data_IF_098933276346
#
_entry.id   IF_098933276346
#
_cell.length_a   1.000
_cell.length_b   1.000
_cell.length_c   1.000
_cell.angle_alpha   90.00
_cell.angle_beta   90.00
_cell.angle_gamma   90.00
#
_symmetry.space_group_name_H-M   'P 1'
#
loop_
_entity.id
_entity.type
_entity.pdbx_description
1 polymer ?
#
# COMPACT_ATOMS: atom_id res chain seq x y z
N UNK A 1 35.35 -6.67 7.62
CA UNK A 1 35.14 -4.84 7.56
C UNK A 1 34.19 -4.80 6.50
N UNK A 2 32.92 -4.84 6.97
CA UNK A 2 31.44 -4.72 6.16
C UNK A 2 31.44 -3.50 5.80
N UNK A 3 31.46 -2.98 4.45
CA UNK A 3 31.32 -1.94 4.01
C UNK A 3 29.53 -1.75 4.20
N UNK A 4 29.51 -0.72 4.45
CA UNK A 4 28.00 0.16 4.95
C UNK A 4 27.32 0.00 3.85
N UNK A 5 26.72 -0.52 3.15
CA UNK A 5 25.61 -0.22 1.97
C UNK A 5 25.14 1.48 2.74
N UNK A 6 25.37 2.08 1.66
CA UNK A 6 24.45 3.51 2.40
C UNK A 6 23.19 3.25 1.56
N UNK A 7 21.97 3.33 2.66
CA UNK A 7 20.30 2.72 1.36
C UNK A 7 20.42 3.72 -0.11
N UNK A 8 20.39 2.90 -0.78
CA UNK A 8 20.16 3.58 -2.67
C UNK A 8 18.62 4.12 -2.62
N UNK A 9 17.57 3.57 -1.64
CA UNK A 9 16.32 3.73 -1.81
C UNK A 9 16.02 4.79 -0.62
N UNK A 10 15.44 5.43 -0.72
CA UNK A 10 14.97 6.77 -0.30
C UNK A 10 13.06 6.76 -0.22
N UNK A 11 12.21 6.47 0.88
CA UNK A 11 11.04 6.39 0.55
C UNK A 11 10.59 7.17 1.40
N UNK A 12 9.89 8.73 0.69
CA UNK A 12 9.30 9.77 1.14
C UNK A 12 7.82 9.28 1.45
N UNK A 13 7.69 9.29 3.10
CA UNK A 13 6.31 9.21 3.30
C UNK A 13 5.21 10.36 3.70
N UNK A 14 4.57 10.67 2.67
CA UNK A 14 3.98 12.32 3.21
C UNK A 14 2.71 12.11 4.64
N UNK A 15 2.74 10.93 5.21
CA UNK A 15 1.81 10.74 5.63
C UNK A 15 2.55 9.82 6.98
N UNK A 16 2.75 10.40 8.05
CA UNK A 16 3.08 10.10 9.57
C UNK A 16 1.95 10.81 10.23
N UNK A 17 1.38 10.11 11.11
CA UNK A 17 0.76 10.38 12.11
C UNK A 17 1.20 9.75 13.08
N UNK A 18 1.66 9.87 14.32
CA UNK A 18 2.54 9.82 15.17
C UNK A 18 3.79 8.42 14.93
N UNK A 19 4.41 9.45 13.77
CA UNK A 19 5.71 8.60 13.23
C UNK A 19 5.41 7.11 12.80
N UNK A 20 3.92 6.53 12.28
CA UNK A 20 3.86 5.31 11.45
C UNK A 20 3.08 6.06 10.44
N UNK A 21 3.95 5.28 9.43
CA UNK A 21 3.35 5.40 7.77
C UNK A 21 1.89 4.70 7.92
N UNK A 22 1.11 4.88 7.44
CA UNK A 22 -0.34 4.83 6.62
C UNK A 22 -0.53 4.38 5.66
N UNK A 23 -0.05 5.10 4.57
CA UNK A 23 0.03 4.85 2.86
C UNK A 23 0.04 3.38 2.49
N UNK A 24 -1.08 2.87 2.11
CA UNK A 24 -1.37 1.52 1.40
C UNK A 24 0.04 1.19 0.49
N UNK A 25 0.40 2.35 -0.52
CA UNK A 25 0.89 2.19 -1.03
C UNK A 25 1.98 2.58 -1.70
N UNK A 26 2.54 2.94 0.25
CA UNK A 26 3.98 2.49 1.22
C UNK A 26 4.59 1.22 1.46
N UNK A 27 3.33 0.72 1.95
CA UNK A 27 3.34 -0.32 2.40
C UNK A 27 3.43 -1.67 1.61
N UNK A 28 3.07 -1.41 0.17
CA UNK A 28 2.98 -2.21 -0.67
C UNK A 28 4.35 -2.02 -1.51
N UNK A 29 4.93 -1.28 -1.20
CA UNK A 29 6.46 -0.76 -1.75
C UNK A 29 7.38 -1.45 -0.84
N UNK A 30 7.08 -0.90 0.69
CA UNK A 30 7.69 -1.61 1.49
C UNK A 30 7.82 -3.20 1.84
N UNK A 31 6.92 -3.49 1.77
CA UNK A 31 7.28 -5.25 1.59
C UNK A 31 7.46 -5.69 0.29
N UNK A 32 7.45 -4.85 -0.47
CA UNK A 32 8.69 -5.17 -2.05
C UNK A 32 9.85 -5.08 -1.81
N UNK A 33 10.41 -3.97 -1.18
CA UNK A 33 12.22 -4.22 -0.51
C UNK A 33 12.39 -4.96 0.36
N UNK A 34 11.49 -4.93 1.60
CA UNK A 34 11.73 -6.22 2.53
C UNK A 34 11.58 -7.67 1.88
N UNK A 35 10.52 -8.17 1.24
CA UNK A 35 10.86 -9.01 0.29
C UNK A 35 12.42 -9.29 -0.77
N UNK A 36 12.56 -8.24 -1.22
CA UNK A 36 13.87 -8.36 -2.08
C UNK A 36 15.18 -7.80 -1.34
N UNK A 37 15.41 -7.58 -0.24
CA UNK A 37 15.93 -7.49 0.74
C UNK A 37 16.95 -6.58 0.33
N UNK A 38 16.49 -5.16 0.06
CA UNK A 38 16.71 -4.09 -0.55
C UNK A 38 16.83 -2.98 0.21
N UNK A 39 18.09 -2.51 1.17
CA UNK A 39 18.08 -1.45 2.20
C UNK A 39 17.44 -0.31 1.62
N UNK A 40 16.49 0.38 2.41
CA UNK A 40 16.19 1.50 2.24
C UNK A 40 15.91 2.58 3.34
N UNK A 41 15.57 3.73 3.54
CA UNK A 41 15.40 4.61 4.15
C UNK A 41 14.07 5.18 4.54
N UNK A 42 13.40 5.59 5.33
CA UNK A 42 12.12 5.90 5.19
C UNK A 42 12.33 7.71 5.80
N UNK A 43 12.03 8.42 5.09
CA UNK A 43 11.66 9.90 5.85
C UNK A 43 10.50 10.46 5.31
N UNK A 44 9.48 10.54 7.03
CA UNK A 44 8.46 11.10 7.12
C UNK A 44 8.50 12.50 6.93
N UNK A 45 7.84 12.73 5.75
CA UNK A 45 7.40 14.00 5.74
C UNK A 45 6.01 14.78 6.12
N UNK A 46 6.28 15.38 7.48
CA UNK A 46 4.88 15.73 7.82
C UNK A 46 4.50 16.91 6.81
N UNK A 47 3.46 16.48 6.39
CA UNK A 47 1.80 16.86 5.45
C UNK A 47 2.15 18.68 5.19
N UNK A 48 3.21 19.20 4.09
CA UNK A 48 2.73 20.62 3.77
C UNK A 48 1.37 20.96 3.80
N UNK A 49 1.19 22.19 5.01
CA UNK A 49 -0.05 22.52 4.62
C UNK A 49 -0.05 23.62 3.32
N UNK A 50 0.79 23.63 2.48
CA UNK A 50 0.79 24.42 1.96
C UNK A 50 1.67 24.24 0.28
N UNK A 51 1.26 23.99 -0.63
CA UNK A 51 1.57 24.58 -1.74
C UNK A 51 3.44 23.94 -2.04
N UNK A 52 3.54 24.92 -1.56
CA UNK A 52 4.88 26.07 -1.64
C UNK A 52 6.00 24.61 -0.87
N UNK A 53 5.77 23.95 -0.14
CA UNK A 53 6.90 23.16 0.33
C UNK A 53 7.59 21.81 -0.42
N UNK A 54 5.91 21.37 -0.94
CA UNK A 54 6.25 20.60 -2.52
C UNK A 54 7.19 20.95 -3.39
N UNK A 55 7.17 22.28 -4.15
CA UNK A 55 7.38 22.70 -4.56
C UNK A 55 9.03 22.76 -4.45
N UNK A 56 9.47 23.07 -3.40
CA UNK A 56 11.03 23.44 -2.45
C UNK A 56 11.82 22.12 -2.32
N UNK A 57 11.16 21.15 -2.29
CA UNK A 57 11.19 19.48 -2.13
C UNK A 57 11.93 18.65 -3.91
N UNK A 58 12.28 20.01 -4.74
CA UNK A 58 12.00 19.13 -6.57
C UNK A 58 11.05 18.41 -6.71
N UNK A 59 9.94 18.27 -6.34
CA UNK A 59 8.76 17.08 -7.24
C UNK A 59 8.22 17.65 -7.89
N UNK A 60 8.70 17.87 -9.57
CA UNK A 60 8.26 18.56 -10.31
C UNK A 60 6.37 17.94 -10.66
N UNK A 61 6.00 18.58 -10.50
CA UNK A 61 4.42 17.98 -11.19
C UNK A 61 4.29 17.87 -12.52
N UNK A 62 3.99 16.46 -13.20
CA UNK A 62 3.81 16.13 -14.67
C UNK A 62 2.24 17.29 -14.85
N UNK A 63 3.00 18.28 -15.98
CA UNK A 63 1.71 19.24 -16.49
C UNK A 63 0.90 18.21 -17.26
N UNK A 64 -0.32 18.14 -17.23
CA UNK A 64 -1.36 17.33 -17.76
C UNK A 64 -2.51 18.35 -17.60
N UNK A 65 -2.68 19.47 -18.47
CA UNK A 65 -3.86 19.77 -19.15
C UNK A 65 -5.34 18.92 -19.57
N UNK A 66 -6.06 19.01 -18.04
CA UNK A 66 -7.18 18.93 -18.11
C UNK A 66 -7.53 18.07 -16.90
N UNK A 67 -8.53 19.37 -16.24
CA UNK A 67 -8.97 18.72 -14.63
C UNK A 67 -9.41 17.51 -13.98
N UNK A 68 -8.32 17.05 -14.03
CA UNK A 68 -8.68 15.41 -12.70
C UNK A 68 -7.75 15.83 -11.63
N UNK A 69 -8.50 15.51 -10.70
CA UNK A 69 -7.68 15.38 -8.96
C UNK A 69 -5.95 15.07 -9.27
N UNK A 70 -5.80 15.65 -8.63
CA UNK A 70 -3.98 15.48 -7.94
C UNK A 70 -3.52 14.26 -7.33
N UNK A 71 -3.46 13.28 -8.01
CA UNK A 71 -2.77 11.53 -7.93
C UNK A 71 -0.93 11.96 -7.38
N UNK A 72 -0.67 12.33 -6.03
CA UNK A 72 0.52 12.34 -5.93
C UNK A 72 1.27 11.04 -6.15
N UNK A 73 1.56 10.22 -7.15
CA UNK A 73 2.54 9.20 -6.92
C UNK A 73 4.02 9.42 -7.66
N UNK A 74 4.95 9.29 -6.89
CA UNK A 74 6.58 9.58 -7.01
C UNK A 74 7.09 8.39 -5.80
N UNK A 75 7.31 6.83 -6.44
CA UNK A 75 8.53 6.81 -6.44
C UNK A 75 9.53 7.01 -7.31
N UNK A 76 10.50 7.79 -7.07
CA UNK A 76 11.68 8.20 -8.13
C UNK A 76 12.88 6.98 -7.98
N UNK A 77 13.04 6.37 -8.56
CA UNK A 77 13.82 5.57 -8.07
C UNK A 77 14.93 6.44 -9.19
N UNK A 78 16.12 6.64 -8.74
CA UNK A 78 17.52 7.43 -9.46
C UNK A 78 18.01 6.36 -10.45
N UNK A 79 18.24 6.93 -11.74
CA UNK A 79 18.30 6.49 -12.95
C UNK A 79 19.33 5.43 -12.95
N UNK A 80 20.17 5.23 -11.80
CA UNK A 80 21.16 4.12 -11.89
C UNK A 80 21.03 2.73 -11.69
N UNK A 81 19.92 2.15 -11.54
CA UNK A 81 19.13 0.82 -10.99
C UNK A 81 18.88 0.62 -12.39
N UNK A 82 19.57 -0.19 -13.41
CA UNK A 82 18.70 -0.55 -14.32
C UNK A 82 17.32 -1.61 -13.76
N UNK A 83 16.10 -1.84 -14.66
CA UNK A 83 15.55 -3.21 -13.67
C UNK A 83 15.88 -4.82 -14.13
N UNK A 84 17.04 -4.46 -14.47
CA UNK A 84 17.86 -6.27 -14.38
C UNK A 84 18.58 -6.42 -12.94
N UNK A 85 18.49 -5.29 -11.90
CA UNK A 85 19.28 -5.58 -10.87
C UNK A 85 18.22 -5.88 -9.70
N UNK A 86 17.53 -6.52 -9.84
CA UNK A 86 16.55 -6.92 -8.73
C UNK A 86 15.86 -7.69 -8.46
N UNK A 87 16.03 -8.70 -9.77
CA UNK A 87 14.84 -9.58 -10.64
C UNK A 87 14.78 -10.87 -9.18
N UNK A 88 15.69 -11.17 -8.20
CA UNK A 88 15.55 -12.11 -7.47
C UNK A 88 15.30 -11.53 -6.02
N UNK A 89 14.38 -12.13 -5.52
CA UNK A 89 13.69 -13.47 -5.61
C UNK A 89 12.30 -12.46 -6.59
N UNK A 90 12.16 -13.69 -7.53
CA UNK A 90 11.08 -13.07 -8.42
C UNK A 90 10.04 -12.30 -8.11
N UNK A 91 8.89 -11.85 -8.22
CA UNK A 91 7.88 -11.24 -7.87
C UNK A 91 6.87 -11.28 -9.28
N UNK A 92 6.13 -11.79 -9.15
CA UNK A 92 4.58 -10.89 -9.93
C UNK A 92 3.73 -9.63 -9.77
N UNK A 93 4.20 -8.71 -10.44
CA UNK A 93 3.89 -7.12 -10.37
C UNK A 93 2.46 -7.42 -10.62
N UNK A 94 2.22 -7.50 -11.88
CA UNK A 94 0.73 -7.29 -12.59
C UNK A 94 0.24 -8.35 -13.27
N UNK A 95 -0.92 -8.71 -12.92
CA UNK A 95 -1.87 -9.72 -13.49
C UNK A 95 -3.46 -9.34 -13.64
N UNK A 96 -4.36 -9.93 -14.38
CA UNK A 96 -5.44 -9.37 -14.83
C UNK A 96 -6.67 -9.46 -13.35
N UNK A 97 -6.39 -10.76 -12.33
CA UNK A 97 -7.16 -10.98 -11.23
C UNK A 97 -6.62 -9.73 -10.27
N UNK A 98 -5.30 -9.69 -10.40
CA UNK A 98 -5.23 -8.91 -9.39
C UNK A 98 -5.18 -7.53 -9.44
N UNK A 99 -5.10 -6.70 -10.72
CA UNK A 99 -5.71 -5.39 -11.22
C UNK A 99 -7.51 -5.35 -10.36
N UNK A 100 -7.93 -6.42 -10.77
CA UNK A 100 -9.07 -6.40 -10.58
C UNK A 100 -9.61 -6.14 -9.11
N UNK A 101 -9.19 -7.01 -8.14
CA UNK A 101 -8.85 -7.13 -6.52
C UNK A 101 -9.09 -5.91 -6.13
N UNK A 102 -7.37 -5.03 -6.78
CA UNK A 102 -6.59 -3.63 -6.30
C UNK A 102 -7.74 -2.59 -6.61
N UNK A 103 -8.09 -2.37 -7.50
CA UNK A 103 -9.96 -2.08 -7.83
C UNK A 103 -10.72 -2.01 -7.17
N UNK A 104 -11.42 -2.87 -7.18
CA UNK A 104 -12.71 -2.84 -6.09
C UNK A 104 -12.17 -3.05 -4.58
N UNK A 105 -10.65 -3.33 -4.16
CA UNK A 105 -10.52 -2.97 -2.48
C UNK A 105 -10.56 -1.58 -2.44
N UNK A 106 -9.81 -0.68 -3.11
CA UNK A 106 -9.25 0.70 -3.35
C UNK A 106 -11.43 1.37 -3.58
N UNK A 107 -11.58 0.85 -4.11
CA UNK A 107 -13.15 1.33 -4.15
C UNK A 107 -14.04 1.01 -2.78
N UNK A 108 -13.39 0.09 -2.03
CA UNK A 108 -14.15 -0.49 -0.34
C UNK A 108 -13.88 -0.31 0.16
N UNK A 109 -12.28 0.44 0.56
CA UNK A 109 -12.01 0.36 1.45
C UNK A 109 -10.87 1.68 1.81
N UNK A 110 -10.79 2.27 0.15
CA UNK A 110 -10.04 3.59 -0.15
C UNK A 110 -10.59 5.33 0.53
N UNK A 111 -12.13 5.23 0.96
CA UNK A 111 -12.62 6.34 1.51
C UNK A 111 -11.90 6.26 2.84
N UNK A 112 -11.85 5.05 3.77
CA UNK A 112 -12.03 4.49 5.11
C UNK A 112 -10.09 4.99 5.44
N UNK A 113 -9.53 4.44 4.31
CA UNK A 113 -7.91 4.62 4.18
C UNK A 113 -7.03 5.49 4.12
N UNK A 114 -8.04 6.81 3.85
CA UNK A 114 -8.00 8.12 2.78
C UNK A 114 -7.41 9.14 4.12
N UNK A 115 -5.81 9.63 4.12
CA UNK A 115 -5.49 10.32 5.16
C UNK A 115 -6.16 11.92 5.19
N UNK A 116 -6.62 12.46 6.16
CA UNK A 116 -6.26 14.30 6.30
C UNK A 116 -7.57 14.45 7.84
N UNK A 117 -7.16 14.94 8.08
CA UNK A 117 -7.76 16.05 8.93
C UNK A 117 -8.27 17.18 8.48
N UNK A 118 -8.16 17.28 7.15
CA UNK A 118 -8.94 17.83 5.94
C UNK A 118 -10.86 17.62 5.74
N UNK A 119 -11.47 19.01 6.89
CA UNK A 119 -12.65 18.18 6.60
C UNK A 119 -13.73 17.54 5.21
N UNK A 120 -13.25 17.18 4.57
CA UNK A 120 -13.36 16.35 3.53
C UNK A 120 -13.18 15.41 3.49
N UNK A 121 -12.15 14.58 4.06
CA UNK A 121 -11.52 13.17 3.95
C UNK A 121 -12.23 12.34 4.95
N UNK A 122 -12.75 13.37 6.29
CA UNK A 122 -13.10 13.19 7.58
C UNK A 122 -14.57 12.78 7.28
N UNK A 123 -15.10 13.76 6.71
CA UNK A 123 -16.53 13.26 5.77
C UNK A 123 -16.68 12.14 5.51
N UNK A 124 -16.09 11.91 4.42
CA UNK A 124 -15.96 10.63 3.10
C UNK A 124 -15.90 9.12 4.25
N UNK A 125 -14.38 9.38 5.15
CA UNK A 125 -13.99 8.39 6.06
C UNK A 125 -15.32 7.73 6.83
N UNK A 126 -16.13 9.03 7.58
CA UNK A 126 -16.79 9.21 8.63
C UNK A 126 -18.43 8.39 7.95
N UNK A 127 -18.26 8.31 6.91
CA UNK A 127 -19.91 8.07 5.96
C UNK A 127 -19.56 6.90 5.65
N UNK A 128 -18.06 6.33 5.61
CA UNK A 128 -17.77 4.80 4.70
C UNK A 128 -17.92 3.94 6.51
N UNK A 129 -17.57 4.47 7.51
CA UNK A 129 -18.02 3.48 8.76
C UNK A 129 -19.55 3.50 8.98
N UNK A 130 -20.00 4.83 9.10
CA UNK A 130 -21.29 4.98 9.27
C UNK A 130 -22.34 3.73 7.89
N UNK A 131 -22.25 3.34 7.32
CA UNK A 131 -22.26 2.96 5.82
C UNK A 131 -21.49 1.64 5.95
N UNK A 132 -21.26 0.67 7.24
CA UNK A 132 -20.18 -0.16 7.15
C UNK A 132 -20.75 -1.61 5.89
N UNK A 133 -22.07 -1.77 5.99
CA UNK A 133 -23.17 -2.96 5.32
C UNK A 133 -22.29 -2.72 3.71
N UNK A 134 -22.47 -1.57 3.26
CA UNK A 134 -22.11 -1.54 1.49
C UNK A 134 -20.45 -1.93 1.93
N UNK A 135 -20.03 -1.36 2.67
CA UNK A 135 -18.12 -1.93 2.76
C UNK A 135 -17.96 -3.05 2.76
N UNK A 136 -18.41 -3.86 3.74
CA UNK A 136 -18.81 -5.41 3.95
C UNK A 136 -19.12 -5.92 2.38
N UNK A 137 -20.38 -5.37 1.88
CA UNK A 137 -20.78 -6.31 0.79
C UNK A 137 -19.33 -6.23 -0.16
N UNK A 138 -18.76 -5.08 -0.55
CA UNK A 138 -17.59 -4.58 -1.25
C UNK A 138 -16.62 -5.69 -0.81
N UNK A 139 -16.32 -5.57 0.65
CA UNK A 139 -14.78 -6.82 0.80
C UNK A 139 -15.26 -8.00 0.49
N UNK A 140 -16.36 -8.63 0.91
CA UNK A 140 -16.58 -10.19 0.53
C UNK A 140 -16.77 -10.37 -0.86
N UNK A 141 -16.89 -9.42 -1.93
CA UNK A 141 -17.09 -9.58 -3.62
C UNK A 141 -15.15 -9.71 -3.63
N UNK A 142 -14.63 -8.57 -3.21
CA UNK A 142 -12.93 -8.69 -3.28
C UNK A 142 -12.67 -10.23 -2.43
N UNK A 143 -13.21 -10.76 -1.97
CA UNK A 143 -12.69 -12.04 -1.07
C UNK A 143 -12.95 -13.42 -1.86
N UNK A 144 -14.02 -12.72 -2.24
CA UNK A 144 -14.31 -13.95 -3.72
C UNK A 144 -13.58 -14.35 -4.51
N UNK A 145 -12.86 -13.35 -4.95
CA UNK A 145 -12.27 -12.73 -6.06
C UNK A 145 -10.51 -13.83 -5.81
N UNK A 146 -10.37 -13.15 -4.29
CA UNK A 146 -9.02 -13.82 -3.89
C UNK A 146 -9.14 -15.22 -4.03
N UNK A 147 -10.20 -15.70 -3.32
CA UNK A 147 -10.49 -17.50 -3.57
C UNK A 147 -9.84 -18.07 -4.61
N UNK A 148 -10.25 -17.12 -6.08
CA UNK A 148 -10.20 -17.39 -7.48
C UNK A 148 -9.05 -19.20 -7.31
N UNK A 149 -8.29 -19.00 -7.22
CA UNK A 149 -7.16 -19.27 -7.58
C UNK A 149 -6.61 -20.07 -5.75
N UNK A 150 -7.51 -20.36 -4.94
CA UNK A 150 -7.61 -21.29 -3.97
C UNK A 150 -6.71 -22.27 -3.46
N UNK A 151 -7.15 -23.36 -4.45
CA UNK A 151 -6.86 -24.56 -4.21
C UNK A 151 -5.68 -25.02 -4.87
N UNK A 152 -4.72 -23.92 -5.13
CA UNK A 152 -3.31 -24.17 -5.91
C UNK A 152 -2.43 -23.31 -4.59
N UNK A 153 -3.12 -22.48 -3.84
CA UNK A 153 -1.92 -22.19 -3.01
C UNK A 153 -2.34 -20.88 -1.96
N UNK A 154 -2.09 -20.32 -1.04
CA UNK A 154 -2.20 -19.27 0.23
C UNK A 154 -2.04 -17.94 -0.34
N UNK A 155 -1.50 -17.63 -1.59
CA UNK A 155 -1.29 -16.38 -2.17
C UNK A 155 -2.95 -16.42 -3.11
N UNK A 156 -2.48 -14.98 -3.39
CA UNK A 156 -4.21 -14.54 -5.01
C UNK A 156 -3.75 -15.13 -5.81
N UNK A 157 -2.71 -15.50 -6.19
CA UNK A 157 -2.00 -15.88 -7.85
C UNK A 157 -1.88 -17.60 -7.11
N UNK A 158 -2.53 -17.83 -6.54
CA UNK A 158 -2.10 -19.70 -5.72
C UNK A 158 -0.79 -19.89 -5.11
N UNK A 159 -0.17 -20.70 -5.43
CA UNK A 159 1.42 -20.76 -4.83
C UNK A 159 2.13 -20.02 -4.73
N UNK A 160 2.24 -18.32 -5.96
CA UNK A 160 3.47 -17.74 -6.22
C UNK A 160 2.69 -16.20 -5.63
N UNK A 161 3.48 -15.55 -4.48
CA UNK A 161 3.70 -14.64 -3.91
C UNK A 161 3.87 -13.48 -5.12
N UNK A 162 2.91 -12.55 -4.94
CA UNK A 162 2.40 -11.28 -5.99
C UNK A 162 2.44 -10.04 -5.59
N UNK A 163 2.71 -8.93 -6.12
CA UNK A 163 2.38 -7.86 -5.42
C UNK A 163 0.95 -7.26 -5.06
N UNK A 164 0.07 -8.19 -5.87
CA UNK A 164 -1.33 -7.99 -5.25
C UNK A 164 -1.44 -8.43 -3.71
N UNK A 165 -1.01 -9.77 -3.32
CA UNK A 165 -0.68 -9.98 -2.02
C UNK A 165 -0.26 -8.50 -0.92
N UNK A 166 0.69 -8.52 -1.36
CA UNK A 166 1.56 -6.90 -0.67
C UNK A 166 0.56 -5.97 -0.76
N UNK A 167 -0.26 -5.80 -1.71
CA UNK A 167 -1.10 -4.47 -1.51
C UNK A 167 -2.11 -4.77 -0.76
N UNK A 168 -2.83 -6.46 -0.52
CA UNK A 168 -3.61 -6.47 0.35
C UNK A 168 -3.17 -6.56 1.71
N UNK A 169 -2.01 -7.07 2.48
CA UNK A 169 -1.35 -6.98 3.13
C UNK A 169 -1.36 -5.84 3.74
N UNK A 170 -0.63 -4.88 3.02
CA UNK A 170 -0.58 -3.61 3.22
C UNK A 170 -1.71 -2.39 3.59
N UNK A 171 -2.73 -2.87 3.06
CA UNK A 171 -4.11 -2.31 3.20
C UNK A 171 -4.45 -2.63 4.61
N UNK A 172 -4.37 -3.83 4.59
CA UNK A 172 -4.65 -4.11 6.38
C UNK A 172 -3.93 -3.49 6.83
N UNK A 173 -2.84 -3.58 7.10
CA UNK A 173 -1.82 -2.71 8.09
C UNK A 173 -1.89 -1.46 8.00
N UNK A 174 -2.27 -0.92 6.74
CA UNK A 174 -2.85 0.61 6.37
C UNK A 174 -4.13 0.99 7.96
N UNK A 175 -5.11 -0.21 7.67
CA UNK A 175 -6.01 -0.39 8.47
C UNK A 175 -5.82 -0.36 9.49
N UNK A 176 -5.27 -1.17 9.91
CA UNK A 176 -5.15 -1.11 11.59
C UNK A 176 -4.58 0.06 12.59
N UNK A 177 -3.67 0.84 11.67
CA UNK A 177 -3.11 1.98 11.98
C UNK A 177 -4.15 2.77 12.37
N UNK A 178 -4.72 3.17 11.11
CA UNK A 178 -5.77 4.09 10.73
C UNK A 178 -7.35 3.96 11.74
N UNK A 179 -7.36 2.49 12.19
CA UNK A 179 -8.44 2.18 13.12
C UNK A 179 -8.61 0.78 13.05
N UNK A 180 -8.43 0.64 14.19
CA UNK A 180 -8.02 -0.81 14.61
C UNK A 180 -9.48 -1.75 14.57
N UNK A 181 -10.65 -1.09 14.84
CA UNK A 181 -12.11 -1.84 14.27
C UNK A 181 -12.33 -2.28 12.89
N UNK A 182 -11.91 -1.63 12.26
CA UNK A 182 -11.97 -1.72 10.67
C UNK A 182 -10.72 -2.29 10.47
N UNK A 183 -9.71 -3.10 10.76
CA UNK A 183 -8.97 -3.97 10.49
C UNK A 183 -9.24 -5.22 10.89
N UNK A 184 -9.92 -5.55 12.55
CA UNK A 184 -10.66 -6.71 12.87
C UNK A 184 -12.01 -6.92 12.20
N UNK A 185 -12.47 -5.86 11.83
CA UNK A 185 -14.18 -6.46 10.60
C UNK A 185 -13.57 -7.30 9.90
N UNK A 186 -12.07 -6.44 8.80
CA UNK A 186 -11.63 -7.33 7.65
C UNK A 186 -10.82 -8.56 8.25
N UNK A 187 -10.80 -8.68 8.89
CA UNK A 187 -9.77 -9.91 9.10
C UNK A 187 -10.82 -11.08 9.54
N UNK A 188 -11.61 -10.74 9.90
CA UNK A 188 -13.12 -11.59 10.39
C UNK A 188 -13.19 -12.26 9.06
N UNK A 189 -12.88 -12.17 7.66
CA UNK A 189 -12.70 -12.64 6.55
C UNK A 189 -11.92 -13.23 6.58
N UNK A 190 -11.56 -15.12 6.61
CA UNK A 190 -10.68 -15.95 6.47
C UNK A 190 -9.61 -15.72 5.40
N UNK A 191 -9.99 -15.69 4.14
CA UNK A 191 -9.03 -14.96 2.80
C UNK A 191 -8.41 -13.85 3.16
N UNK A 192 -8.82 -12.74 3.76
CA UNK A 192 -8.03 -12.08 3.86
C UNK A 192 -6.96 -11.88 4.93
N UNK A 193 -7.20 -13.01 6.16
CA UNK A 193 -6.76 -13.43 7.36
C UNK A 193 -5.45 -14.49 6.93
N UNK A 194 -5.26 -14.99 5.72
CA UNK A 194 -4.57 -16.36 5.43
C UNK A 194 -3.47 -15.42 4.43
N UNK A 195 -3.52 -14.32 3.96
CA UNK A 195 -3.02 -13.53 2.73
C UNK A 195 -2.04 -12.45 3.64
N UNK A 196 -2.50 -11.86 4.72
CA UNK A 196 -2.20 -11.10 5.42
C UNK A 196 -0.90 -11.95 6.15
N UNK A 197 -1.00 -13.26 7.05
CA UNK A 197 -0.59 -13.82 7.90
C UNK A 197 0.87 -13.86 7.35
N UNK A 198 0.62 -14.67 5.70
CA UNK A 198 1.72 -15.20 4.88
C UNK A 198 2.54 -13.80 4.55
N UNK A 199 2.43 -12.93 4.82
CA UNK A 199 3.05 -11.58 4.30
C UNK A 199 3.52 -11.07 5.74
N UNK A 200 3.35 -11.00 6.84
CA UNK A 200 3.41 -10.63 8.16
C UNK A 200 5.06 -10.57 8.30
N UNK A 201 5.47 -11.68 7.66
CA UNK A 201 7.33 -11.95 7.77
C UNK A 201 8.16 -10.52 6.92
N UNK A 202 7.39 -10.39 6.02
CA UNK A 202 8.17 -8.95 5.44
C UNK A 202 7.67 -7.84 5.75
N UNK A 203 6.26 -7.64 6.71
CA UNK A 203 6.10 -6.29 7.21
C UNK A 203 7.35 -5.18 8.32
N UNK A 204 8.22 -5.95 9.08
CA UNK A 204 9.36 -5.32 9.39
C UNK A 204 10.27 -5.39 8.75
N UNK A 205 10.95 -3.99 8.92
CA UNK A 205 12.51 -3.92 8.38
C UNK A 205 13.28 -5.20 8.63
N UNK A 206 13.84 -6.33 7.78
CA UNK A 206 14.93 -6.85 7.84
C UNK A 206 16.54 -5.81 7.93
N UNK A 207 16.74 -5.83 8.78
CA UNK A 207 18.34 -5.64 8.90
C UNK A 207 19.04 -6.53 8.55
#
# INVERSE_FOLDING_TARGET
>A
MAAGLEPEVILYDLACTKNTCFSPALWRIRLMLNYKCIPYETICLEFPDNESTLKELGLRAPESSSGAKIKYTVPHPSPTSSKSTYSDPPLQLTSDLGQEIESKACTAIGPILSPRPQEYFRRTREAALGAWTDVEHKMRAVGELMLTNKGEGTFVLGANLSATDFFVAGSLHAARVVDEGVFERIMGFPEYGEVYEACVGWMEKRD
#
